data_IF_956665699565
#
_entry.id   IF_956665699565
#
_cell.length_a   1.000
_cell.length_b   1.000
_cell.length_c   1.000
_cell.angle_alpha   90.00
_cell.angle_beta   90.00
_cell.angle_gamma   90.00
#
_symmetry.space_group_name_H-M   'P 1'
#
loop_
_entity.id
_entity.type
_entity.pdbx_description
1 polymer ?
#
# COMPACT_ATOMS: atom_id res chain seq x y z
N UNK A 1 -1.21 -2.32 -26.27
CA UNK A 1 0.97 -2.83 -26.35
C UNK A 1 0.64 -3.65 -24.37
N UNK A 2 0.28 -2.55 -23.83
CA UNK A 2 0.36 -3.11 -22.14
C UNK A 2 -0.20 -3.89 -21.51
N UNK A 3 -1.57 -4.16 -21.93
CA UNK A 3 -2.49 -5.63 -21.63
C UNK A 3 -2.15 -6.79 -21.36
N UNK A 4 -1.30 -7.18 -22.24
CA UNK A 4 -0.07 -8.55 -21.85
C UNK A 4 0.88 -8.69 -20.91
N UNK A 5 1.17 -7.08 -20.60
CA UNK A 5 2.28 -6.70 -19.38
C UNK A 5 1.16 -6.57 -18.19
N UNK A 6 0.43 -6.14 -17.83
CA UNK A 6 -0.71 -5.64 -17.20
C UNK A 6 -1.98 -6.17 -17.01
N UNK A 7 -2.02 -7.56 -17.11
CA UNK A 7 -3.38 -7.70 -17.20
C UNK A 7 -4.20 -7.98 -16.10
N UNK A 8 -4.19 -7.79 -14.82
CA UNK A 8 -4.58 -7.43 -13.53
C UNK A 8 -5.19 -6.25 -13.49
N UNK A 9 -4.02 -5.16 -13.65
CA UNK A 9 -4.70 -3.71 -14.20
C UNK A 9 -5.78 -3.41 -14.83
N UNK A 10 -5.92 -4.12 -16.24
CA UNK A 10 -6.27 -4.29 -17.53
C UNK A 10 -8.02 -5.11 -17.29
N UNK A 11 -8.18 -5.88 -16.41
CA UNK A 11 -9.15 -6.51 -15.90
C UNK A 11 -9.93 -5.64 -15.08
N UNK A 12 -9.37 -4.85 -14.21
CA UNK A 12 -9.92 -4.00 -13.21
C UNK A 12 -10.31 -2.67 -14.22
N UNK A 13 -9.63 -2.18 -14.93
CA UNK A 13 -10.28 -0.81 -15.86
C UNK A 13 -11.65 -2.06 -16.63
N UNK A 14 -11.56 -3.36 -17.24
CA UNK A 14 -12.72 -3.43 -17.94
C UNK A 14 -14.02 -3.80 -16.55
N UNK A 15 -13.90 -3.70 -15.83
CA UNK A 15 -15.06 -3.70 -15.08
C UNK A 15 -15.71 -2.72 -15.31
N UNK A 16 -15.20 -1.43 -15.91
CA UNK A 16 -15.87 0.09 -16.16
C UNK A 16 -16.11 -0.22 -17.16
N UNK A 17 -17.61 -0.35 -17.22
CA UNK A 17 -18.52 -1.09 -18.73
C UNK A 17 -18.94 0.15 -19.50
N UNK A 18 -19.04 1.66 -18.33
CA UNK A 18 -19.37 2.75 -19.71
C UNK A 18 -18.77 3.58 -19.99
N UNK A 19 -17.86 3.34 -20.87
CA UNK A 19 -16.51 4.26 -20.99
C UNK A 19 -16.48 6.36 -20.25
N UNK A 20 -18.24 6.68 -20.60
CA UNK A 20 -18.20 7.61 -19.54
C UNK A 20 -17.88 8.00 -18.15
N UNK A 21 -17.66 6.71 -17.89
CA UNK A 21 -17.60 6.91 -16.22
C UNK A 21 -16.27 6.55 -15.83
N UNK A 22 -15.42 6.41 -16.93
CA UNK A 22 -13.71 6.29 -16.67
C UNK A 22 -13.28 7.80 -16.15
N UNK A 23 -12.13 7.81 -15.15
CA UNK A 23 -12.17 8.63 -14.31
C UNK A 23 -10.30 9.01 -15.05
N UNK A 24 -9.65 9.79 -15.31
CA UNK A 24 -8.57 11.06 -15.88
C UNK A 24 -7.61 9.23 -15.81
N UNK A 25 -7.23 8.61 -15.20
CA UNK A 25 -6.50 7.52 -14.65
C UNK A 25 -6.88 6.28 -15.91
N UNK A 26 -8.04 5.99 -15.79
CA UNK A 26 -8.32 4.79 -16.52
C UNK A 26 -8.62 5.24 -18.16
N UNK A 27 -9.02 6.56 -18.39
CA UNK A 27 -9.20 6.93 -19.87
C UNK A 27 -7.45 6.89 -20.68
N UNK A 28 -7.23 7.42 -19.86
CA UNK A 28 -5.42 7.59 -19.94
C UNK A 28 -4.51 6.40 -19.78
N UNK A 29 -4.89 5.04 -19.58
CA UNK A 29 -4.02 3.95 -18.76
C UNK A 29 -2.83 4.02 -20.06
N UNK A 30 -3.11 3.82 -21.08
CA UNK A 30 -2.51 3.40 -22.35
C UNK A 30 -1.12 4.34 -22.59
N UNK A 31 -1.56 5.92 -22.10
CA UNK A 31 -0.88 7.01 -22.27
C UNK A 31 0.28 7.19 -20.96
N UNK A 32 -0.57 6.59 -19.84
CA UNK A 32 0.19 6.87 -18.42
C UNK A 32 1.26 5.60 -18.65
N UNK A 33 0.84 4.31 -18.74
CA UNK A 33 1.82 3.41 -19.12
C UNK A 33 2.77 3.41 -19.71
N UNK A 34 2.63 4.53 -21.03
CA UNK A 34 3.83 5.09 -21.78
C UNK A 34 4.84 5.61 -21.18
N UNK A 35 4.67 6.30 -20.48
CA UNK A 35 5.37 7.36 -19.13
C UNK A 35 6.01 6.11 -18.39
N UNK A 36 7.42 6.31 -17.96
CA UNK A 36 8.18 4.93 -17.56
C UNK A 36 8.41 5.33 -16.13
N UNK A 37 7.37 7.07 -15.56
CA UNK A 37 7.86 7.44 -14.36
C UNK A 37 6.33 6.43 -13.54
N UNK A 38 5.45 6.69 -14.49
CA UNK A 38 4.09 6.54 -13.95
C UNK A 38 3.87 5.20 -14.53
N UNK A 39 4.50 4.28 -15.52
CA UNK A 39 4.50 3.05 -15.57
C UNK A 39 5.47 1.56 -14.17
N UNK A 40 6.42 2.39 -14.07
CA UNK A 40 7.30 1.90 -12.69
C UNK A 40 6.29 1.68 -11.36
N UNK A 41 5.56 2.67 -11.13
CA UNK A 41 4.48 2.89 -9.85
C UNK A 41 3.32 2.12 -10.20
N UNK A 42 2.87 1.51 -11.08
CA UNK A 42 2.32 0.37 -11.43
C UNK A 42 2.76 -0.99 -11.33
N UNK A 43 3.79 -1.41 -11.42
CA UNK A 43 4.63 -2.61 -11.69
C UNK A 43 4.30 -3.16 -10.44
N UNK A 44 4.81 -2.58 -9.48
CA UNK A 44 4.41 -3.47 -7.88
C UNK A 44 3.09 -4.24 -7.70
N UNK A 45 2.06 -2.76 -8.35
CA UNK A 45 0.68 -3.27 -8.05
C UNK A 45 0.29 -4.25 -8.81
N UNK A 46 0.54 -3.84 -9.88
CA UNK A 46 0.68 -5.79 -11.18
C UNK A 46 1.29 -6.82 -10.53
N UNK A 47 2.50 -6.66 -10.26
CA UNK A 47 3.14 -8.19 -9.38
C UNK A 47 2.64 -8.61 -8.49
N UNK A 48 2.14 -8.34 -7.38
CA UNK A 48 1.13 -8.21 -6.29
C UNK A 48 0.05 -8.88 -6.72
N UNK A 49 -1.07 -8.09 -7.56
CA UNK A 49 -2.64 -8.81 -8.01
C UNK A 49 -2.30 -9.84 -9.12
N UNK A 50 -0.85 -10.07 -9.79
CA UNK A 50 -0.73 -11.83 -10.11
C UNK A 50 -0.37 -12.61 -9.31
N UNK A 51 0.71 -12.21 -8.09
CA UNK A 51 0.48 -13.50 -7.14
C UNK A 51 -0.96 -13.67 -6.78
N UNK A 52 -2.29 -13.25 -6.07
CA UNK A 52 -3.15 -13.53 -5.69
C UNK A 52 -3.48 -14.95 -6.28
N UNK A 53 -4.14 -15.62 -5.42
CA UNK A 53 -4.39 -17.02 -6.20
C UNK A 53 -5.95 -16.67 -6.41
N UNK A 54 -7.14 -17.44 -6.99
CA UNK A 54 -8.25 -17.25 -7.64
C UNK A 54 -8.88 -16.25 -7.15
N UNK A 55 -9.24 -17.13 -5.71
CA UNK A 55 -10.32 -16.24 -4.81
C UNK A 55 -9.67 -15.19 -3.85
N UNK A 56 -9.11 -14.83 -4.02
CA UNK A 56 -7.99 -13.48 -3.41
C UNK A 56 -8.19 -12.19 -4.54
N UNK A 57 -7.78 -12.74 -5.53
CA UNK A 57 -8.00 -11.64 -6.87
C UNK A 57 -9.50 -11.57 -6.80
N UNK A 58 -10.68 -12.32 -6.90
CA UNK A 58 -12.02 -11.77 -6.55
C UNK A 58 -12.35 -10.85 -5.67
N UNK A 59 -12.23 -11.30 -4.45
CA UNK A 59 -12.12 -10.69 -3.09
C UNK A 59 -11.53 -9.46 -3.65
N UNK A 60 -10.06 -9.28 -3.99
CA UNK A 60 -9.74 -8.01 -4.56
C UNK A 60 -10.88 -6.77 -5.53
N UNK A 61 -11.00 -7.71 -6.53
CA UNK A 61 -11.27 -7.26 -7.49
C UNK A 61 -13.16 -6.43 -7.28
N UNK A 62 -13.88 -7.43 -6.51
CA UNK A 62 -14.82 -7.03 -5.57
C UNK A 62 -14.92 -6.06 -5.13
N UNK A 63 -14.03 -5.77 -3.97
CA UNK A 63 -13.66 -4.58 -3.23
C UNK A 63 -13.27 -3.52 -3.95
N UNK A 64 -12.85 -3.67 -4.65
CA UNK A 64 -12.06 -2.16 -5.72
C UNK A 64 -13.10 -1.58 -6.46
N UNK A 65 -14.53 -2.76 -7.57
CA UNK A 65 -15.39 -2.09 -7.85
C UNK A 65 -15.56 -0.72 -8.06
N UNK A 66 -16.40 -0.53 -6.37
CA UNK A 66 -16.83 0.83 -5.93
C UNK A 66 -16.06 1.43 -6.47
N UNK A 67 -14.43 1.66 -6.55
CA UNK A 67 -13.90 2.59 -6.18
C UNK A 67 -13.36 2.96 -7.57
N UNK A 68 -13.22 1.98 -8.70
CA UNK A 68 -12.77 1.76 -9.70
C UNK A 68 -13.76 3.85 -10.47
N UNK A 69 -14.53 4.08 -10.29
CA UNK A 69 -15.13 5.42 -11.09
C UNK A 69 -15.19 6.39 -10.02
N UNK A 70 -14.85 5.94 -8.84
CA UNK A 70 -14.36 7.23 -7.62
C UNK A 70 -13.78 7.94 -7.63
N UNK A 71 -14.11 9.15 -7.43
CA UNK A 71 -13.22 10.29 -7.38
C UNK A 71 -12.93 11.13 -6.37
N UNK A 72 -12.20 11.17 -5.34
CA UNK A 72 -12.49 11.64 -3.93
C UNK A 72 -12.04 13.48 -4.61
N UNK A 73 -12.97 14.31 -5.35
CA UNK A 73 -12.25 15.82 -5.39
C UNK A 73 -12.51 16.39 -3.32
N UNK A 74 -13.47 16.01 -2.99
CA UNK A 74 -14.06 16.95 -1.91
C UNK A 74 -12.52 17.38 -1.27
N UNK A 75 -11.91 15.95 -0.90
CA UNK A 75 -10.75 15.93 0.23
C UNK A 75 -9.03 16.21 -0.91
N UNK A 76 -9.23 15.88 -2.31
CA UNK A 76 -8.03 16.54 -3.43
C UNK A 76 -7.21 15.50 -3.16
N UNK A 77 -8.18 14.06 -3.22
CA UNK A 77 -7.02 12.69 -2.67
C UNK A 77 -7.50 11.85 -4.22
N UNK A 78 -8.14 12.29 -4.77
CA UNK A 78 -8.44 11.83 -6.38
C UNK A 78 -8.83 10.03 -6.09
N UNK A 79 -7.36 8.94 -6.54
CA UNK A 79 -8.18 7.80 -6.45
C UNK A 79 -7.43 7.24 -5.25
N UNK A 80 -7.03 7.73 -4.11
CA UNK A 80 -6.48 7.35 -3.31
C UNK A 80 -7.08 6.01 -2.37
N UNK A 81 -8.57 6.30 -2.46
CA UNK A 81 -9.28 4.79 -1.56
C UNK A 81 -9.03 3.06 -2.82
N UNK A 82 -9.12 3.64 -4.13
CA UNK A 82 -8.81 2.09 -4.46
C UNK A 82 -7.60 2.05 -4.17
N UNK A 83 -6.46 2.97 -4.38
CA UNK A 83 -4.87 2.45 -4.07
C UNK A 83 -5.01 2.60 -2.92
N UNK A 84 -5.44 2.63 -1.81
CA UNK A 84 -5.86 1.65 -0.23
C UNK A 84 -5.90 0.42 -0.19
N UNK A 85 -7.12 0.02 -1.27
CA UNK A 85 -7.16 -1.51 -1.50
C UNK A 85 -6.32 -2.35 -2.05
N UNK A 86 -5.87 -1.83 -3.49
CA UNK A 86 -4.39 -2.22 -3.88
C UNK A 86 -3.42 -2.31 -3.06
N UNK A 87 -3.19 -1.60 -1.80
CA UNK A 87 -1.86 -1.56 -1.09
C UNK A 87 -2.03 -2.99 0.14
N UNK A 88 -3.58 -3.63 0.32
CA UNK A 88 -3.53 -4.98 0.19
C UNK A 88 -3.14 -6.40 -0.28
N UNK A 89 -2.82 -5.77 -1.35
CA UNK A 89 -2.76 -6.82 -2.66
C UNK A 89 -1.00 -6.53 -2.15
N UNK A 90 -0.82 -5.74 -1.79
CA UNK A 90 0.84 -5.72 -1.53
C UNK A 90 1.18 -6.12 -0.16
N UNK A 91 0.61 -6.10 0.87
CA UNK A 91 0.60 -7.03 1.67
C UNK A 91 0.36 -8.44 2.05
N UNK A 92 -0.52 -8.83 1.06
CA UNK A 92 -0.70 -10.11 0.41
C UNK A 92 0.51 -10.51 -0.18
N UNK A 93 1.09 -10.18 -1.23
CA UNK A 93 2.41 -10.93 -1.50
C UNK A 93 3.29 -10.44 -1.26
N UNK A 94 3.72 -9.59 0.09
CA UNK A 94 4.95 -9.65 1.13
C UNK A 94 4.41 -10.21 1.99
N UNK A 95 3.37 -11.22 2.53
CA UNK A 95 3.35 -12.47 3.52
C UNK A 95 3.58 -13.69 2.30
N UNK A 96 3.23 -13.76 1.08
CA UNK A 96 3.41 -15.06 0.31
C UNK A 96 4.96 -15.04 0.48
N UNK A 97 5.64 -14.08 -0.42
CA UNK A 97 7.07 -13.89 -0.98
C UNK A 97 7.51 -13.66 -0.15
N UNK A 98 7.85 -13.01 0.70
CA UNK A 98 9.14 -12.57 2.30
C UNK A 98 9.01 -13.67 3.21
N UNK A 99 6.99 -13.80 4.27
CA UNK A 99 7.35 -14.34 5.19
C UNK A 99 7.38 -15.56 4.57
N UNK A 100 6.77 -16.13 3.32
CA UNK A 100 6.37 -17.67 3.55
C UNK A 100 5.17 -17.82 3.95
N UNK A 101 4.00 -17.32 4.35
CA UNK A 101 3.23 -17.46 4.30
C UNK A 101 1.99 -18.63 3.23
N UNK A 102 1.44 -19.20 3.54
CA UNK A 102 0.59 -20.34 2.92
C UNK A 102 -1.03 -19.83 3.30
N UNK A 103 -1.79 -20.59 2.50
CA UNK A 103 -3.29 -20.52 2.62
C UNK A 103 -3.78 -19.24 2.89
N UNK A 104 -3.55 -18.16 2.62
CA UNK A 104 -3.62 -16.51 2.49
C UNK A 104 -4.66 -16.39 2.63
N UNK A 105 -5.73 -15.47 2.85
CA UNK A 105 -6.69 -15.35 2.12
C UNK A 105 -7.13 -13.57 3.07
N UNK A 106 -8.08 -13.03 2.49
CA UNK A 106 -8.67 -11.47 2.72
C UNK A 106 -9.96 -11.99 3.58
N UNK A 107 -9.88 -11.79 4.70
CA UNK A 107 -10.78 -11.12 5.42
C UNK A 107 -11.95 -10.36 5.61
N UNK A 108 -13.37 -11.45 5.42
CA UNK A 108 -14.59 -9.94 4.60
C UNK A 108 -14.82 -8.95 6.08
N UNK A 109 -14.82 -7.74 5.90
CA UNK A 109 -15.58 -6.94 6.47
C UNK A 109 -16.64 -7.20 7.34
N UNK A 110 -16.55 -7.12 8.82
CA UNK A 110 -18.20 -7.39 9.97
C UNK A 110 -18.75 -6.24 9.03
N UNK A 111 -19.58 -6.58 8.83
CA UNK A 111 -21.24 -5.74 8.87
C UNK A 111 -21.62 -5.60 10.02
N UNK A 112 -21.57 -6.08 11.39
CA UNK A 112 -22.13 -5.62 12.68
C UNK A 112 -21.38 -6.11 14.04
N UNK A 113 -20.13 -6.34 13.49
CA UNK A 113 -19.35 -6.96 14.95
C UNK A 113 -18.18 -6.14 15.05
N UNK A 114 -16.51 -6.22 15.72
CA UNK A 114 -15.74 -5.64 15.90
C UNK A 114 -14.79 -5.86 14.48
N UNK A 115 -14.11 -4.35 14.13
CA UNK A 115 -13.64 -4.36 12.74
C UNK A 115 -12.85 -5.85 12.95
N UNK A 116 -12.24 -6.29 11.15
CA UNK A 116 -11.74 -7.45 11.20
C UNK A 116 -10.07 -7.14 10.88
N UNK A 117 -9.57 -8.01 11.02
CA UNK A 117 -8.02 -7.50 10.42
C UNK A 117 -8.60 -7.51 8.60
N UNK A 118 -7.16 -7.33 7.93
CA UNK A 118 -7.52 -7.38 6.62
C UNK A 118 -7.26 -8.89 5.81
N UNK A 119 -5.86 -9.30 6.70
CA UNK A 119 -5.83 -10.87 5.97
C UNK A 119 -5.10 -11.53 6.69
N UNK A 120 -5.10 -12.88 6.41
CA UNK A 120 -4.61 -13.96 7.44
C UNK A 120 -3.81 -14.83 6.82
N UNK A 121 -2.95 -16.04 7.00
CA UNK A 121 -2.35 -16.77 6.25
C UNK A 121 -2.00 -17.75 7.60
N UNK A 122 -1.09 -19.00 7.10
CA UNK A 122 -0.27 -20.04 7.85
C UNK A 122 1.21 -19.71 7.70
N UNK A 123 1.80 -19.99 8.64
CA UNK A 123 2.96 -20.11 8.86
C UNK A 123 4.02 -21.49 9.27
N UNK A 124 4.63 -21.91 8.66
CA UNK A 124 5.12 -23.34 8.96
C UNK A 124 4.84 -24.40 8.53
N UNK A 125 5.49 -25.31 8.57
CA UNK A 125 5.25 -26.89 8.12
C UNK A 125 5.04 -28.08 9.03
N UNK A 126 5.66 -27.85 10.01
CA UNK A 126 5.64 -28.52 11.21
C UNK A 126 4.89 -28.19 12.34
N UNK A 127 5.47 -27.23 12.77
CA UNK A 127 4.16 -26.31 13.38
C UNK A 127 3.50 -25.03 12.67
N UNK A 128 2.46 -25.02 12.64
CA UNK A 128 1.46 -23.92 11.55
C UNK A 128 1.29 -23.29 12.96
N UNK A 129 1.73 -21.83 12.49
CA UNK A 129 1.04 -20.88 13.65
C UNK A 129 0.49 -19.94 12.14
N UNK A 130 -0.49 -19.31 12.86
CA UNK A 130 -1.72 -18.85 12.07
C UNK A 130 -1.31 -17.11 12.15
N UNK A 131 -0.91 -16.43 10.83
CA UNK A 131 -0.59 -14.56 11.16
C UNK A 131 -1.53 -14.42 10.43
N UNK A 132 -1.87 -12.92 11.28
CA UNK A 132 -2.75 -11.96 11.29
C UNK A 132 -2.03 -10.57 10.67
N UNK A 133 -2.78 -10.25 9.91
CA UNK A 133 -1.82 -8.69 8.94
C UNK A 133 -2.97 -7.89 9.11
N UNK A 134 -2.76 -6.50 9.34
CA UNK A 134 -3.56 -5.45 9.05
C UNK A 134 -2.49 -4.60 8.13
N UNK A 135 -3.06 -3.50 7.58
CA UNK A 135 -2.88 -3.22 6.24
C UNK A 135 -3.32 -1.46 6.73
N UNK A 136 -2.42 -1.02 6.87
CA UNK A 136 -2.84 0.59 6.92
C UNK A 136 -1.61 1.66 6.22
N UNK A 137 -2.53 2.49 5.79
CA UNK A 137 -1.88 3.71 4.17
C UNK A 137 -2.41 5.02 5.50
N UNK A 138 -0.96 5.50 5.77
CA UNK A 138 -0.48 7.14 6.11
C UNK A 138 -0.54 7.79 4.89
N UNK A 139 -1.58 8.64 4.80
CA UNK A 139 -1.59 9.15 3.68
C UNK A 139 -0.81 10.67 3.85
N UNK A 140 -0.58 11.82 2.84
CA UNK A 140 -0.49 13.12 2.90
C UNK A 140 -1.49 14.02 3.67
N UNK A 141 -0.90 14.95 4.28
CA UNK A 141 -2.00 15.98 4.85
C UNK A 141 -2.87 16.17 4.25
N UNK A 142 -4.03 17.05 4.48
CA UNK A 142 -5.28 17.74 3.63
C UNK A 142 -4.11 18.85 3.03
N UNK A 143 -3.83 19.55 3.50
CA UNK A 143 -2.82 20.85 3.18
C UNK A 143 -2.10 20.40 1.92
N UNK A 144 -1.17 19.64 1.74
CA UNK A 144 -0.56 18.59 1.29
C UNK A 144 -1.54 18.05 -0.44
N UNK A 145 -2.43 17.47 0.35
CA UNK A 145 -3.63 17.12 -0.89
C UNK A 145 -4.52 18.43 -1.94
N UNK A 146 -4.61 19.26 -1.20
CA UNK A 146 -5.23 20.54 -1.76
C UNK A 146 -3.95 20.89 -2.52
N UNK A 147 -3.02 21.87 -2.07
CA UNK A 147 -2.04 21.93 -2.85
C UNK A 147 -1.46 21.41 -3.98
N UNK A 148 -1.55 19.71 -3.83
CA UNK A 148 -1.59 19.16 -5.16
C UNK A 148 -1.80 19.68 -6.22
N UNK A 149 -3.45 19.13 -5.79
CA UNK A 149 -4.67 19.47 -6.74
C UNK A 149 -4.82 20.89 -7.33
N UNK A 150 -4.11 21.95 -6.77
CA UNK A 150 -3.83 23.40 -7.29
C UNK A 150 -2.64 23.49 -8.31
N UNK A 151 -1.30 23.28 -7.79
CA UNK A 151 -0.36 23.25 -8.82
C UNK A 151 -0.88 22.63 -10.12
N UNK A 152 -1.74 21.41 -9.90
CA UNK A 152 -2.40 20.70 -11.21
C UNK A 152 -2.92 21.69 -12.04
N UNK A 153 -3.63 22.48 -11.61
CA UNK A 153 -4.55 23.41 -12.37
C UNK A 153 -4.08 24.79 -12.69
N UNK A 154 -3.13 25.47 -12.12
CA UNK A 154 -2.41 26.72 -12.29
C UNK A 154 -1.29 26.80 -12.45
N UNK A 155 -0.21 25.98 -12.65
CA UNK A 155 1.42 25.88 -12.98
C UNK A 155 2.14 26.50 -12.16
N UNK A 156 1.71 26.88 -10.94
CA UNK A 156 2.72 27.48 -9.81
C UNK A 156 3.34 26.45 -8.93
N UNK A 157 5.10 26.50 -9.40
CA UNK A 157 6.05 25.94 -8.80
C UNK A 157 5.95 26.34 -7.47
N UNK A 158 5.37 24.86 -6.24
CA UNK A 158 5.95 25.58 -5.10
C UNK A 158 7.62 25.32 -4.74
N UNK A 159 8.01 26.48 -4.30
CA UNK A 159 9.36 26.64 -3.89
C UNK A 159 9.57 26.40 -2.46
N UNK A 160 8.74 26.19 -1.93
CA UNK A 160 8.70 25.56 -0.37
C UNK A 160 9.71 24.49 -0.41
N UNK A 161 10.69 24.55 0.17
CA UNK A 161 11.27 23.10 0.51
C UNK A 161 10.30 21.97 1.28
N UNK A 162 10.48 21.03 0.84
CA UNK A 162 9.48 19.78 2.21
C UNK A 162 9.87 19.79 3.36
N UNK A 163 9.05 19.39 4.57
CA UNK A 163 9.93 20.08 5.61
C UNK A 163 11.04 18.75 6.07
N UNK A 164 11.69 18.87 6.49
CA UNK A 164 13.10 17.76 7.03
C UNK A 164 12.70 17.12 8.00
N UNK A 165 11.55 17.40 8.59
CA UNK A 165 11.50 16.84 10.60
C UNK A 165 9.77 16.68 10.02
N UNK A 166 9.51 15.66 10.41
CA UNK A 166 8.05 14.71 10.55
C UNK A 166 7.41 15.73 12.29
N UNK A 167 6.12 16.24 11.48
CA UNK A 167 5.87 16.53 13.00
C UNK A 167 5.40 16.07 14.24
N UNK A 168 4.99 16.42 15.44
CA UNK A 168 4.68 15.97 16.53
C UNK A 168 3.20 14.88 15.96
N UNK A 169 2.44 15.56 15.20
CA UNK A 169 0.75 15.45 15.21
C UNK A 169 1.04 14.00 14.36
N UNK A 170 2.30 13.89 13.31
CA UNK A 170 2.14 12.46 12.31
C UNK A 170 2.35 11.67 13.36
N UNK A 171 3.65 11.47 14.29
CA UNK A 171 3.75 10.56 15.15
C UNK A 171 2.87 10.18 16.07
N UNK A 172 2.14 10.74 16.84
CA UNK A 172 1.14 10.43 18.01
C UNK A 172 -0.05 10.29 17.11
N UNK A 173 -0.87 11.17 15.69
CA UNK A 173 -2.41 10.68 15.44
C UNK A 173 -1.86 9.73 14.51
N UNK A 174 -1.12 9.61 13.36
CA UNK A 174 -0.89 9.04 12.18
C UNK A 174 0.03 7.80 12.23
N UNK A 175 1.16 7.59 13.52
CA UNK A 175 1.99 6.49 13.57
C UNK A 175 1.03 5.56 14.77
N UNK A 176 1.07 5.94 15.99
CA UNK A 176 0.78 5.30 16.92
C UNK A 176 -1.09 4.69 17.13
N UNK A 177 -1.72 6.15 17.05
CA UNK A 177 -2.88 5.57 16.68
C UNK A 177 -3.53 4.46 16.18
N UNK A 178 -2.70 4.45 14.48
CA UNK A 178 -2.88 3.35 13.55
C UNK A 178 -2.92 2.41 14.08
N UNK A 179 -1.20 2.10 14.94
CA UNK A 179 -0.57 0.65 15.14
C UNK A 179 -1.24 0.45 16.31
N UNK A 180 -2.19 1.43 17.41
CA UNK A 180 -2.48 0.84 18.37
C UNK A 180 -4.08 0.38 17.85
N UNK A 181 -4.81 0.79 17.35
CA UNK A 181 -5.72 0.59 16.63
C UNK A 181 -5.98 -0.82 15.85
N UNK A 182 -4.75 -0.88 14.90
CA UNK A 182 -4.84 -2.02 14.23
C UNK A 182 -4.53 -3.16 14.99
N UNK A 183 -3.67 -3.07 16.54
CA UNK A 183 -3.04 -4.38 17.36
C UNK A 183 -4.43 -4.02 17.93
N UNK A 184 -5.53 -3.43 18.37
CA UNK A 184 -6.75 -4.04 19.08
C UNK A 184 -7.69 -4.54 17.97
N UNK A 185 -7.95 -4.43 16.94
CA UNK A 185 -8.33 -5.00 15.38
C UNK A 185 -8.09 -6.64 15.45
N UNK A 186 -6.53 -6.86 15.95
CA UNK A 186 -6.36 -8.03 15.36
C UNK A 186 -6.07 -9.26 16.70
N UNK A 187 -5.89 -8.29 17.97
CA UNK A 187 -6.53 -8.92 18.87
C UNK A 187 -7.96 -9.42 19.38
N UNK A 188 -8.81 -8.79 19.09
CA UNK A 188 -10.39 -8.58 19.21
C UNK A 188 -10.45 -9.91 18.53
N UNK A 189 -10.32 -10.03 16.77
CA UNK A 189 -10.29 -10.84 15.76
C UNK A 189 -9.60 -12.21 16.27
N UNK A 190 -8.48 -12.63 16.95
CA UNK A 190 -7.54 -13.99 17.06
C UNK A 190 -8.09 -14.01 18.32
N UNK A 191 -8.83 -13.29 19.23
CA UNK A 191 -9.52 -14.59 20.47
C UNK A 191 -8.47 -15.22 21.86
N UNK A 192 -7.17 -14.79 21.51
CA UNK A 192 -6.58 -15.16 22.02
C UNK A 192 -5.67 -16.51 21.56
N UNK A 193 -5.72 -17.01 20.51
CA UNK A 193 -5.11 -17.49 19.84
C UNK A 193 -3.62 -17.09 19.70
N UNK A 194 -2.03 -18.18 19.95
CA UNK A 194 -1.16 -18.10 19.64
C UNK A 194 -0.77 -17.42 17.87
N UNK A 195 -0.64 -16.15 17.59
CA UNK A 195 -0.72 -16.01 16.26
C UNK A 195 0.66 -14.72 16.12
N UNK A 196 1.27 -14.82 15.02
CA UNK A 196 2.09 -13.93 14.72
C UNK A 196 1.11 -12.49 14.08
N UNK A 197 1.27 -11.48 14.44
CA UNK A 197 0.52 -9.92 14.61
C UNK A 197 1.37 -9.05 13.88
N UNK A 198 0.86 -8.63 12.60
CA UNK A 198 1.56 -7.72 11.52
C UNK A 198 1.21 -6.64 11.42
N UNK A 199 1.49 -5.31 11.61
CA UNK A 199 0.99 -4.51 10.93
C UNK A 199 2.19 -3.71 9.41
N UNK A 200 1.12 -4.01 8.66
CA UNK A 200 1.76 -3.87 7.37
C UNK A 200 1.49 -1.98 6.97
N UNK A 201 2.40 -1.43 7.29
CA UNK A 201 1.92 0.50 6.81
C UNK A 201 3.02 1.23 5.93
N UNK A 202 2.44 1.41 4.95
CA UNK A 202 2.11 2.22 3.97
C UNK A 202 2.12 3.77 4.17
N UNK A 203 3.04 4.58 3.93
CA UNK A 203 3.66 6.02 4.38
C UNK A 203 3.39 6.93 2.55
N UNK A 204 2.85 7.67 2.81
CA UNK A 204 2.72 8.59 1.72
C UNK A 204 3.56 9.99 1.96
N UNK A 205 4.67 10.54 2.45
CA UNK A 205 5.06 11.65 2.93
C UNK A 205 4.36 12.69 1.93
N UNK A 206 4.52 13.83 2.96
CA UNK A 206 3.54 15.34 2.31
C UNK A 206 4.90 15.84 1.25
N UNK A 207 6.32 15.38 1.16
CA UNK A 207 7.31 15.42 0.44
C UNK A 207 7.49 14.47 -1.00
N UNK A 208 6.75 15.49 -1.47
CA UNK A 208 6.31 14.80 -2.96
C UNK A 208 7.30 13.91 -3.88
N UNK A 209 8.40 14.58 -3.74
CA UNK A 209 9.78 13.72 -4.35
C UNK A 209 10.43 12.96 -3.43
N UNK A 210 9.93 12.79 -2.18
CA UNK A 210 10.74 11.88 -0.93
C UNK A 210 12.23 12.21 -0.93
N UNK A 211 12.73 13.63 -0.85
CA UNK A 211 13.87 13.64 -0.94
C UNK A 211 14.38 13.56 0.56
N UNK A 212 13.77 13.63 1.50
CA UNK A 212 14.44 13.02 2.92
C UNK A 212 13.72 11.83 3.37
N UNK A 213 13.59 10.96 2.68
CA UNK A 213 12.86 10.01 2.82
C UNK A 213 13.86 9.00 4.15
N UNK A 214 14.71 9.49 3.89
CA UNK A 214 15.75 7.92 4.80
C UNK A 214 15.84 8.97 5.91
N UNK A 215 15.54 10.02 6.10
CA UNK A 215 15.44 11.03 7.47
C UNK A 215 14.07 10.94 8.31
N UNK A 216 13.30 10.95 7.37
CA UNK A 216 11.79 10.39 8.06
C UNK A 216 11.70 9.17 8.15
N UNK A 217 12.65 8.32 7.58
CA UNK A 217 12.52 6.53 8.33
C UNK A 217 13.08 6.52 9.74
N UNK A 218 14.20 7.39 9.64
CA UNK A 218 14.90 7.38 10.71
C UNK A 218 14.12 8.16 12.32
N UNK A 219 13.31 9.20 11.98
CA UNK A 219 12.77 9.85 12.78
C UNK A 219 11.85 8.92 13.21
N UNK A 220 11.23 8.27 12.21
CA UNK A 220 10.18 7.39 13.04
C UNK A 220 10.79 5.93 14.19
N UNK A 221 12.15 5.67 13.34
CA UNK A 221 12.43 4.88 14.33
C UNK A 221 12.75 4.86 15.48
N UNK A 222 13.26 6.35 15.98
CA UNK A 222 13.93 7.17 16.73
C UNK A 222 12.39 7.03 17.77
N UNK A 223 11.66 7.57 17.07
CA UNK A 223 10.20 7.48 17.70
C UNK A 223 9.71 6.04 18.71
N UNK A 224 10.27 5.30 17.46
CA UNK A 224 9.55 3.64 17.90
C UNK A 224 10.33 3.02 18.67
N UNK A 225 11.94 3.33 18.61
CA UNK A 225 12.51 3.52 19.96
C UNK A 225 12.20 3.78 21.45
N UNK A 226 11.59 4.89 21.25
CA UNK A 226 10.76 5.89 23.05
C UNK A 226 9.10 5.04 22.62
N UNK A 227 8.87 4.52 22.28
CA UNK A 227 7.33 4.31 22.35
C UNK A 227 7.26 2.67 21.52
N UNK A 228 7.83 1.95 22.82
CA UNK A 228 7.63 0.26 21.87
C UNK A 228 6.71 -0.45 22.12
N UNK A 229 5.67 -1.39 21.27
CA UNK A 229 4.77 -1.73 21.46
C UNK A 229 4.97 -3.11 20.78
N UNK A 230 4.64 -3.54 22.35
CA UNK A 230 4.44 -5.37 22.03
C UNK A 230 3.67 -6.08 21.89
N UNK A 231 4.21 -7.02 21.41
CA UNK A 231 2.70 -8.21 20.81
C UNK A 231 2.30 -8.00 19.40
N UNK A 232 2.77 -7.11 18.71
CA UNK A 232 2.73 -7.00 16.91
C UNK A 232 4.37 -6.43 16.64
N UNK A 233 4.46 -6.86 15.19
CA UNK A 233 5.43 -6.68 14.27
C UNK A 233 5.02 -5.44 13.33
N UNK A 234 5.67 -4.25 13.06
CA UNK A 234 5.74 -3.43 12.29
C UNK A 234 6.60 -3.54 11.16
N UNK A 235 5.75 -4.06 9.77
CA UNK A 235 6.41 -3.78 8.94
C UNK A 235 6.41 -2.17 7.74
N UNK A 236 7.52 -1.18 7.42
CA UNK A 236 6.91 -0.46 6.55
C UNK A 236 7.57 -0.70 5.58
N UNK A 237 6.49 -0.29 4.44
CA UNK A 237 6.69 -0.72 3.02
C UNK A 237 7.32 0.58 2.38
N UNK A 238 8.89 0.54 2.30
CA UNK A 238 9.47 1.33 1.53
C UNK A 238 9.20 1.16 -0.24
N UNK A 239 8.50 2.47 -0.25
CA UNK A 239 8.06 2.40 -2.29
C UNK A 239 9.34 2.86 -2.61
N UNK A 240 8.97 2.12 -3.73
CA UNK A 240 10.49 2.77 -4.73
C UNK A 240 10.30 4.30 -5.58
N UNK A 241 10.95 4.79 -4.77
CA UNK A 241 10.93 6.39 -5.37
C UNK A 241 12.17 6.51 -6.61
N UNK A 242 12.69 8.11 -6.53
CA UNK A 242 13.58 8.44 -7.71
C UNK A 242 14.72 8.17 -6.60
N UNK A 243 14.88 8.74 -5.70
CA UNK A 243 16.02 8.64 -4.70
C UNK A 243 16.46 7.04 -4.20
N UNK A 244 15.84 6.28 -4.76
CA UNK A 244 15.94 4.44 -4.62
C UNK A 244 17.00 4.04 -3.47
N UNK A 245 16.53 4.35 -2.32
CA UNK A 245 17.20 4.26 -1.12
C UNK A 245 16.74 3.20 -0.54
N UNK A 246 17.88 1.97 -0.23
CA UNK A 246 17.36 0.88 0.84
C UNK A 246 17.43 1.70 2.19
N UNK A 247 16.21 1.18 2.50
CA UNK A 247 15.70 1.75 4.02
C UNK A 247 16.48 0.94 5.22
N UNK A 248 16.88 1.11 6.51
CA UNK A 248 16.82 0.07 7.25
C UNK A 248 16.43 0.40 8.68
N UNK A 249 15.74 -0.17 9.52
CA UNK A 249 15.79 0.56 10.71
C UNK A 249 16.02 -0.37 11.73
N UNK A 250 16.03 -0.12 13.17
CA UNK A 250 16.15 -1.28 14.34
C UNK A 250 15.23 -1.89 15.03
N UNK A 251 13.91 -0.83 14.64
CA UNK A 251 12.54 -0.76 15.77
C UNK A 251 11.41 -1.59 14.94
N UNK A 252 11.75 -1.63 13.68
CA UNK A 252 10.96 -1.81 12.84
C UNK A 252 11.56 -2.51 11.88
N UNK A 253 10.36 -3.52 11.08
CA UNK A 253 10.82 -4.04 9.70
C UNK A 253 11.19 -3.32 8.63
N UNK A 254 11.62 -2.97 7.66
CA UNK A 254 11.33 -2.59 6.21
C UNK A 254 11.27 -3.44 5.33
N UNK A 255 9.86 -3.36 4.44
CA UNK A 255 10.38 -4.49 3.42
C UNK A 255 10.59 -2.94 2.07
N UNK A 256 11.80 -3.01 1.33
CA UNK A 256 11.97 -2.59 0.61
C UNK A 256 11.56 -3.11 -1.05
N UNK A 257 10.93 -2.43 -1.60
CA UNK A 257 10.37 -2.46 -2.94
C UNK A 257 11.29 -2.54 -4.11
N UNK A 258 11.26 -4.07 -4.32
CA UNK A 258 12.69 -4.70 -5.67
C UNK A 258 12.45 -3.87 -6.59
N UNK A 259 13.70 -4.13 -7.17
CA UNK A 259 14.47 -3.10 -8.59
C UNK A 259 12.91 -3.77 -9.75
N UNK A 260 12.20 -3.07 -10.08
CA UNK A 260 11.44 -3.70 -11.34
C UNK A 260 12.11 -2.33 -12.56
N UNK A 261 12.93 -2.95 -13.14
CA UNK A 261 13.54 -2.82 -14.73
C UNK A 261 12.26 -3.26 -15.40
N UNK A 262 12.20 -2.56 -16.71
CA UNK A 262 11.01 -2.87 -17.40
C UNK A 262 11.42 -4.43 -18.23
N UNK A 263 12.75 -4.33 -18.58
CA UNK A 263 13.19 -5.83 -19.42
C UNK A 263 13.24 -7.09 -17.97
N UNK A 264 13.29 -6.53 -16.92
CA UNK A 264 13.60 -7.89 -15.82
C UNK A 264 11.60 -7.80 -15.68
N UNK A 265 11.04 -7.16 -15.74
CA UNK A 265 9.68 -7.51 -15.65
C UNK A 265 9.31 -8.27 -16.62
N UNK A 266 9.38 -7.94 -18.16
CA UNK A 266 9.14 -8.26 -19.30
C UNK A 266 10.07 -9.92 -19.44
N UNK A 267 11.19 -9.72 -19.21
CA UNK A 267 11.94 -11.34 -19.16
C UNK A 267 11.39 -12.25 -18.12
N UNK A 268 10.73 -11.79 -17.09
CA UNK A 268 10.03 -12.45 -16.04
C UNK A 268 8.63 -13.18 -16.41
N UNK A 269 8.20 -12.18 -17.17
CA UNK A 269 6.30 -12.48 -17.81
C UNK A 269 6.41 -13.15 -19.25
N UNK A 270 7.55 -12.71 -19.81
CA UNK A 270 7.31 -13.52 -21.16
C UNK A 270 7.64 -15.32 -21.77
N UNK A 271 7.93 -15.87 -20.08
CA UNK A 271 7.95 -17.02 -20.46
C UNK A 271 6.56 -17.84 -19.74
N UNK A 272 5.75 -17.11 -19.56
CA UNK A 272 4.42 -17.49 -19.59
C UNK A 272 3.24 -17.48 -20.78
#
# INVERSE_FOLDING_TARGET
MFRKEFPRIYELRDQITSPENLNPFWKNLDDNLQNEGKRRKCLPYEDALQSLDSAAWEFIKNKADKYLTKWDDKNARGQQQLFDILNEALAYSFLKKEVGCSNIQFIPESNKGPQTPDLEGTLGHTKVTKVICEVKTINISEDEAFTRREMSLWFRPRCNQPPRELEQGFFDNKIKEKIEYAKKQIKEYAKGNETRNIVYIIINFDDMWETHKEQYFQQIDDFLSKNIIQGIEIVFHNKRTVSNEIITMENAIVFNEPEYSWDMWRAAHSAL
#
